data_IF_823506688793
#
_entry.id   IF_823506688793
#
_cell.length_a   1.000
_cell.length_b   1.000
_cell.length_c   1.000
_cell.angle_alpha   90.00
_cell.angle_beta   90.00
_cell.angle_gamma   90.00
#
_symmetry.space_group_name_H-M   'P 1'
#
loop_
_entity.id
_entity.type
_entity.pdbx_description
1 polymer ?
#
# COMPACT_ATOMS: atom_id res chain seq x y z
N UNK A 1 -10.28 17.31 5.73
CA UNK A 1 -10.92 15.83 6.02
C UNK A 1 -9.75 15.47 7.80
N UNK A 2 -10.12 14.48 8.35
CA UNK A 2 -8.94 14.56 9.17
C UNK A 2 -8.05 13.04 8.89
N UNK A 3 -7.03 13.37 9.12
CA UNK A 3 -5.76 12.58 9.41
C UNK A 3 -6.18 11.43 10.01
N UNK A 4 -6.39 10.15 9.68
CA UNK A 4 -6.38 9.35 10.63
C UNK A 4 -4.38 8.82 11.31
N UNK A 5 -5.41 6.82 11.51
CA UNK A 5 -4.07 6.83 11.75
C UNK A 5 -2.67 6.11 9.91
N UNK A 6 -1.68 5.67 10.37
CA UNK A 6 -0.71 4.81 9.58
C UNK A 6 -1.48 4.16 9.06
N UNK A 7 -1.98 3.44 8.29
CA UNK A 7 -2.25 2.01 8.37
C UNK A 7 -0.91 1.07 7.79
N UNK A 8 -0.41 1.19 7.06
CA UNK A 8 0.46 0.81 6.52
C UNK A 8 1.95 1.16 5.88
N UNK A 9 2.83 0.71 5.66
CA UNK A 9 3.70 0.81 4.68
C UNK A 9 3.87 0.18 3.72
N UNK A 10 3.88 -0.01 2.35
CA UNK A 10 3.99 -0.65 1.37
C UNK A 10 5.32 -1.13 0.80
N UNK A 11 5.38 -2.10 1.02
CA UNK A 11 7.24 -2.42 0.44
C UNK A 11 6.91 -3.69 -0.46
N UNK A 12 7.76 -3.03 -1.90
CA UNK A 12 7.48 -3.99 -2.98
C UNK A 12 8.88 -4.95 -2.99
N UNK A 13 8.87 -6.44 -3.50
CA UNK A 13 10.00 -7.11 -3.26
C UNK A 13 9.70 -8.00 -4.30
N UNK A 14 10.93 -8.83 -4.95
CA UNK A 14 10.94 -9.84 -6.18
C UNK A 14 10.12 -11.02 -5.75
N UNK A 15 10.15 -11.27 -4.48
CA UNK A 15 9.72 -12.58 -3.74
C UNK A 15 8.83 -12.06 -2.58
N UNK A 16 7.81 -12.62 -1.99
CA UNK A 16 7.16 -12.47 -0.62
C UNK A 16 7.57 -13.63 0.01
N UNK A 17 7.69 -14.69 -0.09
CA UNK A 17 8.47 -16.19 0.49
C UNK A 17 9.66 -15.42 0.95
N UNK A 18 10.77 -14.82 -0.01
CA UNK A 18 11.84 -14.55 0.37
C UNK A 18 11.99 -13.39 1.43
N UNK A 19 11.17 -12.10 1.23
CA UNK A 19 10.98 -11.03 1.93
C UNK A 19 10.39 -11.53 3.63
N UNK A 20 9.45 -12.64 3.85
CA UNK A 20 8.56 -13.46 4.72
C UNK A 20 9.84 -14.10 6.09
N UNK A 21 10.99 -15.00 4.99
CA UNK A 21 12.42 -15.56 5.45
C UNK A 21 12.81 -14.43 6.60
N UNK A 22 13.35 -13.21 5.65
CA UNK A 22 13.95 -12.37 6.30
C UNK A 22 13.49 -11.34 7.56
N UNK A 23 12.15 -11.59 7.65
CA UNK A 23 11.79 -11.33 8.54
C UNK A 23 11.50 -12.20 9.72
N UNK A 24 11.42 -13.32 9.13
CA UNK A 24 11.28 -14.04 10.26
C UNK A 24 12.75 -14.81 10.92
N UNK A 25 14.07 -14.89 10.18
CA UNK A 25 15.03 -14.48 10.77
C UNK A 25 15.64 -13.15 11.39
N UNK A 26 15.43 -12.05 11.25
CA UNK A 26 15.45 -11.08 11.73
C UNK A 26 15.28 -10.69 12.86
N UNK A 27 13.87 -10.81 13.00
CA UNK A 27 12.89 -10.13 13.65
C UNK A 27 12.01 -11.71 14.93
N UNK A 28 11.75 -12.77 13.77
CA UNK A 28 11.28 -13.92 14.80
C UNK A 28 9.73 -13.23 14.20
N UNK A 29 9.05 -12.46 13.25
CA UNK A 29 8.29 -12.57 12.65
C UNK A 29 7.26 -13.15 11.82
N UNK A 30 6.21 -13.54 12.05
CA UNK A 30 5.16 -14.32 11.22
C UNK A 30 4.33 -13.69 10.96
N UNK A 31 4.10 -13.72 8.99
CA UNK A 31 3.17 -13.38 8.53
C UNK A 31 1.26 -13.23 9.33
N UNK A 32 0.67 -12.10 8.59
CA UNK A 32 -0.47 -12.07 9.16
C UNK A 32 -1.06 -12.76 8.20
N UNK A 33 -1.58 -14.42 8.20
CA UNK A 33 -2.54 -14.74 7.26
C UNK A 33 -1.34 -15.49 5.88
N UNK A 34 -2.40 -15.84 5.32
CA UNK A 34 -1.38 -15.90 4.07
C UNK A 34 -1.34 -15.21 2.40
N UNK A 35 0.04 -15.04 1.85
CA UNK A 35 -0.60 -14.15 0.74
C UNK A 35 -1.68 -14.57 -0.29
N UNK A 36 -1.77 -13.59 -0.79
CA UNK A 36 -3.31 -13.38 -1.68
C UNK A 36 -3.23 -12.72 -3.07
N UNK A 37 -3.48 -13.34 -4.04
CA UNK A 37 -3.59 -12.26 -4.85
C UNK A 37 -4.83 -11.24 -4.79
N UNK A 38 -4.29 -9.85 -5.73
CA UNK A 38 -4.89 -8.52 -5.68
C UNK A 38 -5.32 -8.21 -7.33
N UNK A 39 -6.10 -9.02 -8.07
CA UNK A 39 -6.08 -8.37 -9.89
C UNK A 39 -6.12 -7.31 -10.17
N UNK A 40 -6.72 -6.53 -9.19
CA UNK A 40 -7.51 -5.40 -9.47
C UNK A 40 -5.92 -4.18 -9.71
N UNK A 41 -5.33 -4.76 -8.76
CA UNK A 41 -3.89 -4.12 -8.40
C UNK A 41 -2.78 -4.39 -9.18
N UNK A 42 -2.61 -5.89 -9.65
CA UNK A 42 -1.50 -6.55 -10.41
C UNK A 42 -0.42 -7.10 -9.12
N UNK A 43 -1.00 -6.80 -8.27
CA UNK A 43 -0.16 -7.58 -7.30
C UNK A 43 -0.86 -8.64 -6.43
N UNK A 44 0.41 -9.58 -6.06
CA UNK A 44 -0.06 -10.62 -4.73
C UNK A 44 0.73 -9.70 -3.52
N UNK A 45 0.16 -10.01 -2.43
CA UNK A 45 -0.23 -9.44 -0.87
C UNK A 45 0.15 -9.98 0.01
N UNK A 46 1.01 -10.01 1.24
CA UNK A 46 1.08 -10.75 2.07
C UNK A 46 1.60 -9.24 3.60
N UNK A 47 0.30 -9.24 4.57
CA UNK A 47 0.66 -8.02 5.88
C UNK A 47 1.59 -9.17 6.84
N UNK A 48 2.73 -8.06 7.28
CA UNK A 48 3.48 -7.95 8.87
C UNK A 48 2.90 -7.42 9.75
N UNK A 49 2.68 -8.03 10.72
CA UNK A 49 1.88 -6.90 11.96
C UNK A 49 3.00 -6.31 12.49
N UNK A 50 3.04 -5.32 13.02
CA UNK A 50 3.51 -4.25 14.05
C UNK A 50 2.63 -3.55 15.12
N UNK A 51 3.10 -3.55 15.84
CA UNK A 51 2.25 -3.15 17.44
C UNK A 51 1.46 -1.88 16.86
N UNK A 52 2.06 -1.13 16.10
CA UNK A 52 1.16 0.44 15.98
C UNK A 52 0.89 0.51 14.38
N UNK A 53 1.07 -0.73 13.23
CA UNK A 53 0.57 -1.03 11.51
C UNK A 53 1.19 -2.04 11.56
N UNK A 54 0.80 -2.06 10.21
CA UNK A 54 1.48 -3.14 9.07
C UNK A 54 2.76 -3.13 7.93
N UNK A 55 2.67 -3.76 7.33
CA UNK A 55 3.99 -3.90 6.75
C UNK A 55 3.06 -4.34 5.32
N UNK A 56 3.13 -3.99 4.49
CA UNK A 56 2.61 -4.21 3.60
C UNK A 56 3.20 -5.20 2.47
N UNK A 57 3.69 -6.40 2.21
CA UNK A 57 4.61 -6.85 1.46
C UNK A 57 3.61 -7.12 -0.11
N UNK A 58 4.00 -6.34 -1.20
CA UNK A 58 3.55 -6.69 -2.65
C UNK A 58 4.50 -6.83 -3.34
N UNK A 59 4.50 -8.22 -4.79
CA UNK A 59 5.26 -8.49 -5.49
C UNK A 59 4.46 -8.40 -6.99
N UNK A 60 5.08 -8.61 -7.92
CA UNK A 60 3.90 -8.21 -9.43
C UNK A 60 2.81 -9.73 -9.43
N UNK A 61 2.32 -9.44 -9.64
CA UNK A 61 0.86 -10.89 -10.07
C UNK A 61 1.00 -10.17 -11.64
N UNK A 62 2.01 -10.81 -12.16
CA UNK A 62 1.72 -10.65 -13.96
C UNK A 62 3.19 -9.77 -14.45
N UNK A 63 3.39 -9.89 -15.81
CA UNK A 63 4.50 -8.90 -16.23
C UNK A 63 4.08 -7.34 -16.39
N UNK A 64 2.92 -7.09 -16.54
CA UNK A 64 1.86 -6.02 -16.71
C UNK A 64 1.64 -4.96 -15.16
N UNK A 65 1.95 -5.62 -13.77
CA UNK A 65 1.76 -5.35 -12.78
C UNK A 65 2.88 -3.85 -12.37
N UNK A 66 2.14 -3.22 -11.74
CA UNK A 66 2.66 -1.47 -12.08
C UNK A 66 4.13 -1.61 -11.38
N UNK A 67 4.45 -2.78 -10.26
CA UNK A 67 5.32 -2.56 -9.85
C UNK A 67 6.76 -3.22 -10.37
N UNK A 68 6.54 -3.37 -11.23
CA UNK A 68 7.33 -3.88 -12.39
C UNK A 68 8.53 -3.23 -12.43
N UNK A 69 8.37 -1.83 -13.12
CA UNK A 69 9.34 -0.74 -13.30
C UNK A 69 9.70 -0.09 -11.78
N UNK A 70 8.81 -0.26 -10.92
CA UNK A 70 9.79 -0.01 -9.26
C UNK A 70 10.71 -1.35 -8.77
N UNK A 71 10.50 -2.55 -9.50
CA UNK A 71 11.66 -3.00 -9.23
C UNK A 71 12.72 -3.19 -10.35
N UNK A 72 12.73 -2.88 -11.70
CA UNK A 72 13.65 -2.64 -12.47
C UNK A 72 14.27 -1.80 -11.59
N UNK A 73 14.23 -0.89 -11.48
CA UNK A 73 14.99 0.35 -10.60
C UNK A 73 15.67 0.27 -9.14
N UNK A 74 14.81 -0.73 -8.42
CA UNK A 74 14.93 -1.56 -7.18
C UNK A 74 15.28 -2.62 -7.31
N UNK A 75 16.19 -3.81 -7.66
CA UNK A 75 15.77 -5.05 -7.53
C UNK A 75 16.26 -5.89 -6.06
N UNK A 76 16.46 -4.99 -5.36
CA UNK A 76 15.92 -6.23 -3.95
C UNK A 76 14.70 -5.82 -3.41
N UNK A 77 13.94 -4.68 -4.22
CA UNK A 77 12.94 -4.55 -3.00
C UNK A 77 13.39 -3.06 -2.61
N UNK A 78 11.94 -2.72 -2.00
CA UNK A 78 12.29 -1.28 -1.15
C UNK A 78 10.79 -0.72 -0.69
N UNK A 79 11.04 0.34 -0.16
CA UNK A 79 9.42 1.34 0.49
C UNK A 79 8.80 1.85 -1.17
N UNK A 80 7.61 1.15 -1.06
CA UNK A 80 6.77 1.45 -2.63
C UNK A 80 5.78 2.90 -2.13
N UNK A 81 5.42 2.65 -0.79
CA UNK A 81 4.18 3.82 -0.78
C UNK A 81 3.61 3.62 0.76
N UNK A 82 3.45 4.93 1.36
CA UNK A 82 3.01 4.65 2.82
C UNK A 82 1.25 4.78 2.47
N UNK A 83 -0.30 4.41 3.36
CA UNK A 83 -0.90 4.80 3.35
C UNK A 83 -2.07 5.15 5.21
N UNK A 84 -2.52 5.99 4.82
CA UNK A 84 -2.97 6.91 5.83
C UNK A 84 -4.77 6.65 5.90
N UNK A 85 -5.56 6.50 6.91
CA UNK A 85 -6.81 5.83 7.08
C UNK A 85 -7.16 7.70 7.25
N UNK A 86 -8.76 8.05 6.31
CA UNK A 86 -9.88 9.31 6.44
C UNK A 86 -10.92 8.58 6.93
N UNK A 87 -11.73 9.41 7.56
CA UNK A 87 -13.18 8.99 7.84
C UNK A 87 -14.11 8.54 6.57
N UNK A 88 -14.09 9.24 5.69
CA UNK A 88 -14.90 9.20 4.43
C UNK A 88 -14.00 9.22 3.17
N UNK A 89 -14.09 8.33 2.05
CA UNK A 89 -12.92 8.67 0.90
C UNK A 89 -13.23 9.72 0.16
N UNK A 90 -15.00 9.71 -0.29
CA UNK A 90 -15.07 10.49 -1.32
C UNK A 90 -15.09 12.22 -0.72
N UNK A 91 -14.92 12.46 0.47
CA UNK A 91 -14.92 13.66 1.16
C UNK A 91 -13.38 14.09 0.89
N UNK A 92 -12.35 12.95 1.48
CA UNK A 92 -11.15 12.87 0.93
C UNK A 92 -10.92 13.02 -0.14
N UNK A 93 -11.38 12.34 -1.18
CA UNK A 93 -10.61 12.63 -2.40
C UNK A 93 -10.72 14.14 -3.07
N UNK A 94 -12.23 14.79 -2.72
CA UNK A 94 -12.75 15.97 -3.21
C UNK A 94 -11.76 17.22 -2.60
N UNK A 95 -11.58 17.01 -1.15
CA UNK A 95 -10.85 17.58 -0.52
C UNK A 95 -8.96 17.72 -1.46
N UNK A 96 -8.70 16.72 -1.52
CA UNK A 96 -7.33 16.66 -2.25
C UNK A 96 -7.31 17.69 -3.41
N UNK A 97 -8.21 16.98 -4.45
CA UNK A 97 -8.62 17.80 -5.64
C UNK A 97 -8.74 19.31 -5.63
N UNK A 98 -9.42 19.70 -4.33
CA UNK A 98 -9.71 20.89 -4.16
C UNK A 98 -8.28 21.70 -3.93
N UNK A 99 -7.27 21.21 -3.66
CA UNK A 99 -6.36 21.64 -3.03
C UNK A 99 -4.95 21.62 -4.22
N UNK A 100 -5.25 20.86 -5.58
CA UNK A 100 -4.65 20.82 -6.49
C UNK A 100 -3.68 19.25 -6.52
N UNK A 101 -4.60 18.75 -5.96
CA UNK A 101 -3.49 17.53 -6.00
C UNK A 101 -3.83 16.44 -6.90
N UNK A 102 -3.20 16.09 -7.65
CA UNK A 102 -3.78 14.43 -8.45
C UNK A 102 -3.97 13.36 -7.89
N UNK A 103 -5.11 12.64 -7.93
CA UNK A 103 -5.46 11.64 -7.62
C UNK A 103 -5.33 10.56 -8.52
N UNK A 104 -5.09 9.31 -8.57
CA UNK A 104 -4.77 8.69 -9.61
C UNK A 104 -6.00 7.96 -9.61
N UNK A 105 -6.93 8.26 -10.49
CA UNK A 105 -8.18 6.99 -10.42
C UNK A 105 -9.41 7.10 -9.59
N UNK A 106 -10.28 6.36 -9.80
CA UNK A 106 -11.90 6.66 -8.86
C UNK A 106 -11.25 5.87 -7.62
N UNK A 107 -11.56 6.19 -6.47
CA UNK A 107 -11.54 4.72 -5.14
C UNK A 107 -11.83 3.88 -5.73
N UNK A 108 -11.44 2.56 -5.08
CA UNK A 108 -11.93 0.73 -5.31
C UNK A 108 -11.34 0.62 -4.17
N UNK A 109 -11.63 -0.71 -4.20
CA UNK A 109 -11.63 -1.54 -2.84
C UNK A 109 -10.15 -2.06 -2.86
N UNK A 110 -9.42 -1.96 -2.07
CA UNK A 110 -7.70 -2.47 -1.46
C UNK A 110 -7.53 -3.39 -0.39
N UNK A 111 -6.37 -3.85 -0.59
CA UNK A 111 -6.37 -4.94 -0.04
C UNK A 111 -6.81 -5.12 1.33
N UNK A 112 -7.33 -4.49 2.20
CA UNK A 112 -7.93 -4.21 3.57
C UNK A 112 -9.71 -4.75 2.90
N UNK A 113 -10.01 -4.44 2.02
CA UNK A 113 -11.83 -4.67 1.69
C UNK A 113 -12.17 -3.16 2.10
N UNK A 114 -11.94 -2.20 1.97
CA UNK A 114 -12.18 -0.83 2.21
C UNK A 114 -11.84 -0.23 0.81
N UNK A 115 -12.33 1.83 0.57
CA UNK A 115 -12.12 2.32 -0.43
C UNK A 115 -10.96 2.80 -0.12
N UNK A 116 -9.85 2.74 -1.12
CA UNK A 116 -8.96 3.44 -0.97
C UNK A 116 -8.82 4.07 -2.91
N UNK A 117 -7.41 5.23 -2.53
CA UNK A 117 -7.36 5.99 -3.95
C UNK A 117 -5.87 6.38 -3.67
N UNK A 118 -4.97 6.62 -4.18
CA UNK A 118 -3.66 7.11 -4.41
C UNK A 118 -3.52 8.57 -5.05
N UNK A 119 -2.55 9.44 -4.59
CA UNK A 119 -2.03 10.54 -4.53
C UNK A 119 -0.93 10.72 -5.47
N UNK A 120 -0.38 11.04 -6.53
CA UNK A 120 0.53 11.17 -7.38
C UNK A 120 1.60 11.83 -6.46
N UNK A 121 2.71 11.14 -6.57
CA UNK A 121 3.99 11.60 -5.29
C UNK A 121 4.24 12.90 -5.42
N UNK A 122 4.21 13.45 -6.68
CA UNK A 122 5.02 15.15 -6.91
C UNK A 122 3.92 15.84 -6.21
N UNK A 123 2.74 15.67 -5.59
CA UNK A 123 1.91 16.61 -4.79
C UNK A 123 2.37 16.26 -3.51
N UNK A 124 2.62 14.55 -2.93
CA UNK A 124 2.99 13.92 -1.67
C UNK A 124 4.58 14.56 -1.30
N UNK A 125 5.14 15.35 -1.93
CA UNK A 125 7.10 15.45 -1.11
C UNK A 125 7.54 14.09 -1.58
N UNK A 126 7.39 13.52 -2.71
CA UNK A 126 8.10 12.71 -3.51
C UNK A 126 7.99 11.19 -2.96
N UNK A 127 6.44 11.02 -2.06
CA UNK A 127 5.96 9.99 -1.60
C UNK A 127 4.69 9.72 -2.29
N UNK A 128 4.42 8.08 -2.77
CA UNK A 128 3.50 7.98 -3.18
C UNK A 128 2.36 7.28 -2.40
N UNK A 129 1.25 7.87 -2.07
CA UNK A 129 0.51 8.04 -0.76
C UNK A 129 -0.96 7.72 -1.20
N UNK A 130 -1.09 6.40 -0.37
CA UNK A 130 -2.61 5.79 -0.49
C UNK A 130 -3.64 6.63 0.84
N UNK A 131 -4.40 6.75 0.39
CA UNK A 131 -5.40 7.07 1.06
C UNK A 131 -6.82 5.97 1.43
N UNK A 132 -7.02 5.20 2.72
CA UNK A 132 -7.90 4.25 2.65
C UNK A 132 -9.49 4.92 3.70
N UNK A 133 -9.96 4.51 3.10
CA UNK A 133 -11.01 4.95 4.65
C UNK A 133 -11.39 4.32 5.57
N UNK A 134 -11.57 4.46 6.98
CA UNK A 134 -11.45 3.74 7.84
C UNK A 134 -11.85 2.79 8.05
N UNK A 135 -11.86 1.67 8.41
CA UNK A 135 -12.58 0.43 8.89
C UNK A 135 -13.31 0.16 10.09
N UNK A 136 -13.47 1.37 10.86
CA UNK A 136 -13.53 1.75 12.30
C UNK A 136 -14.96 1.08 12.47
N UNK A 137 -15.03 0.81 13.67
CA UNK A 137 -16.19 0.77 13.95
C UNK A 137 -16.38 0.58 15.39
#
# INVERSE_FOLDING_TARGET
MKLGRLNHVGVATPSIERSLELYRIMFGAEPHGEPFDLPAQGVRVCFVDTPNSQIELIEPLGADSPIVKFLEKNPLGGQHHVCFEVPEIHAAKAEFEAKGARVLGEPRIGAHGTLVFFVHPKDMGGVLTEIMESTKH
#
